data_IF_083950544309
#
_entry.id   IF_083950544309
#
_cell.length_a   1.000
_cell.length_b   1.000
_cell.length_c   1.000
_cell.angle_alpha   90.00
_cell.angle_beta   90.00
_cell.angle_gamma   90.00
#
_symmetry.space_group_name_H-M   'P 1'
#
loop_
_entity.id
_entity.type
_entity.pdbx_description
1 polymer ?
#
# COMPACT_ATOMS: atom_id res chain seq x y z
N UNK A 1 -3.02 -16.31 -6.00
CA UNK A 1 -3.38 -15.33 -5.33
C UNK A 1 -3.09 -14.00 -6.31
N UNK A 2 -3.87 -13.07 -6.14
CA UNK A 2 -4.32 -12.13 -6.48
C UNK A 2 -2.96 -10.72 -6.29
N UNK A 3 -2.35 -9.84 -6.95
CA UNK A 3 -2.10 -8.31 -6.76
C UNK A 3 -3.15 -7.55 -6.53
N UNK A 4 -4.34 -7.90 -6.64
CA UNK A 4 -5.44 -6.80 -6.84
C UNK A 4 -5.76 -6.51 -4.99
N UNK A 5 -5.74 -7.93 -4.74
CA UNK A 5 -5.39 -8.23 -2.97
C UNK A 5 -4.57 -6.95 -2.36
N UNK A 6 -3.82 -7.32 -2.66
CA UNK A 6 -2.33 -6.78 -1.65
C UNK A 6 -2.73 -4.75 -1.97
N UNK A 7 -2.98 -4.36 -3.35
CA UNK A 7 -3.36 -3.52 -3.71
C UNK A 7 -4.60 -2.40 -2.54
N UNK A 8 -5.43 -3.19 -2.19
CA UNK A 8 -6.75 -2.99 -1.71
C UNK A 8 -6.57 -2.84 -0.41
N UNK A 9 -5.38 -4.07 -0.16
CA UNK A 9 -5.16 -4.00 1.26
C UNK A 9 -4.32 -2.68 1.56
N UNK A 10 -3.51 -2.33 0.92
CA UNK A 10 -2.45 -1.13 1.12
C UNK A 10 -3.49 -0.04 1.15
N UNK A 11 -4.16 -0.01 -0.12
CA UNK A 11 -5.56 1.15 0.52
C UNK A 11 -6.26 1.27 1.73
N UNK A 12 -6.99 -0.23 2.33
CA UNK A 12 -7.50 0.23 3.18
C UNK A 12 -6.19 0.12 4.72
N UNK A 13 -5.24 0.00 4.64
CA UNK A 13 -3.74 0.42 5.39
C UNK A 13 -3.89 2.16 5.51
N UNK A 14 -4.15 2.74 4.17
CA UNK A 14 -3.76 4.50 4.18
C UNK A 14 -5.14 5.20 4.91
N UNK A 15 -6.36 4.54 4.46
CA UNK A 15 -7.74 4.82 5.21
C UNK A 15 -8.14 4.19 6.22
N UNK A 16 -8.10 3.55 6.82
CA UNK A 16 -8.59 2.39 7.95
C UNK A 16 -7.90 2.99 9.02
N UNK A 17 -7.72 3.53 10.23
CA UNK A 17 -6.96 4.02 11.06
C UNK A 17 -6.78 2.60 12.22
N UNK A 18 -7.91 2.15 12.16
CA UNK A 18 -7.91 0.61 12.95
C UNK A 18 -6.90 -0.13 12.64
N UNK A 19 -6.81 -0.46 10.85
CA UNK A 19 -5.75 -1.41 10.35
C UNK A 19 -4.07 -1.00 10.63
N UNK A 20 -3.89 0.70 11.03
CA UNK A 20 -3.20 0.72 11.09
C UNK A 20 -2.32 0.79 12.47
N UNK A 21 -3.62 1.56 13.43
CA UNK A 21 -2.89 1.03 14.85
C UNK A 21 -2.88 -0.46 15.38
N UNK A 22 -3.33 -1.34 14.47
CA UNK A 22 -2.81 -2.72 14.30
C UNK A 22 -1.32 -2.76 14.07
N UNK A 23 -1.09 -2.39 13.06
CA UNK A 23 0.53 -2.31 12.81
C UNK A 23 1.02 -1.98 13.43
N UNK A 24 1.01 -0.59 13.68
CA UNK A 24 1.67 0.32 14.75
C UNK A 24 1.94 -0.69 16.27
N UNK A 25 1.21 -1.28 16.43
CA UNK A 25 1.56 -2.42 17.64
C UNK A 25 2.47 -3.48 17.53
N UNK A 26 2.71 -3.84 16.10
CA UNK A 26 3.76 -4.58 16.06
C UNK A 26 4.82 -4.24 15.45
N UNK A 27 5.48 -3.12 15.89
CA UNK A 27 6.40 -2.05 15.91
C UNK A 27 6.25 -1.15 15.07
N UNK A 28 7.53 -0.36 15.62
CA UNK A 28 7.69 1.80 14.63
C UNK A 28 7.78 0.89 12.87
N UNK A 29 8.22 0.11 12.60
CA UNK A 29 8.77 -0.61 11.74
C UNK A 29 7.58 -1.80 11.22
N UNK A 30 6.58 -1.85 10.82
CA UNK A 30 5.72 -3.10 10.65
C UNK A 30 6.72 -3.72 9.14
N UNK A 31 7.22 -4.99 9.01
CA UNK A 31 7.53 -5.88 8.01
C UNK A 31 6.67 -6.27 7.38
N UNK A 32 7.11 -7.17 5.93
CA UNK A 32 6.53 -7.49 5.35
C UNK A 32 5.51 -8.48 5.49
N UNK A 33 5.87 -9.27 6.52
CA UNK A 33 5.06 -10.46 7.28
C UNK A 33 4.18 -10.00 7.68
N UNK A 34 4.26 -9.30 9.09
CA UNK A 34 3.48 -8.29 9.48
C UNK A 34 2.12 -7.83 9.01
N UNK A 35 2.00 -7.26 7.62
CA UNK A 35 1.37 -7.23 7.08
C UNK A 35 0.49 -7.64 6.44
N UNK A 36 1.03 -8.85 5.75
CA UNK A 36 0.64 -10.39 5.41
C UNK A 36 -0.27 -10.99 6.55
N UNK A 37 0.02 -11.06 7.67
CA UNK A 37 -0.24 -11.70 8.85
C UNK A 37 -1.97 -10.83 9.33
N UNK A 38 -1.75 -9.69 9.47
CA UNK A 38 -2.85 -8.31 9.62
C UNK A 38 -3.65 -8.40 8.56
N UNK A 39 -3.54 -8.81 7.21
CA UNK A 39 -4.18 -8.94 6.50
C UNK A 39 -5.20 -10.63 5.99
N UNK A 40 -4.45 -11.37 6.54
CA UNK A 40 -4.84 -12.75 6.46
C UNK A 40 -6.19 -12.70 7.95
N UNK A 41 -5.63 -12.09 8.78
CA UNK A 41 -6.71 -12.00 9.99
C UNK A 41 -7.58 -11.44 9.66
N UNK A 42 -7.87 -10.49 8.56
CA UNK A 42 -9.25 -9.54 8.02
C UNK A 42 -9.87 -9.95 6.93
N UNK A 43 -9.05 -11.40 6.16
CA UNK A 43 -9.87 -12.64 5.11
C UNK A 43 -8.85 -12.36 3.98
N UNK A 44 -8.03 -11.23 4.31
CA UNK A 44 -7.27 -11.04 2.86
C UNK A 44 -6.16 -11.81 2.35
N UNK A 45 -6.02 -12.50 1.52
CA UNK A 45 -4.94 -13.73 1.25
C UNK A 45 -4.09 -13.23 0.13
N UNK A 46 -2.82 -12.55 0.11
CA UNK A 46 -1.90 -12.47 -0.77
C UNK A 46 -0.78 -12.79 -0.08
N UNK A 47 0.04 -13.39 -0.88
CA UNK A 47 1.98 -13.81 -0.33
C UNK A 47 2.51 -12.43 -0.61
N UNK A 48 4.08 -12.61 -0.45
CA UNK A 48 5.06 -11.73 -0.76
C UNK A 48 5.87 -10.99 -1.80
N UNK A 49 5.45 -11.91 -2.59
CA UNK A 49 5.62 -11.16 -3.88
C UNK A 49 4.54 -10.36 -4.90
N UNK A 50 2.84 -10.73 -4.67
CA UNK A 50 1.80 -9.81 -4.44
C UNK A 50 2.19 -8.35 -3.58
N UNK A 51 2.47 -8.77 -2.56
CA UNK A 51 2.79 -7.57 -1.82
C UNK A 51 3.34 -6.48 -2.53
N UNK A 52 5.14 -6.86 -3.04
CA UNK A 52 6.05 -6.39 -3.47
C UNK A 52 6.02 -5.69 -4.24
N UNK A 53 4.66 -6.54 -5.63
CA UNK A 53 4.28 -5.99 -7.07
C UNK A 53 3.22 -4.74 -7.06
N UNK A 54 2.42 -4.77 -5.28
CA UNK A 54 1.38 -3.88 -5.11
C UNK A 54 2.35 -2.26 -4.70
N UNK A 55 3.22 -2.54 -3.96
CA UNK A 55 3.91 -1.93 -3.71
C UNK A 55 4.75 -0.51 -5.03
N UNK A 56 5.38 -1.87 -5.79
CA UNK A 56 5.72 -0.68 -6.93
C UNK A 56 4.99 -0.36 -7.48
N UNK A 57 3.67 -0.93 -7.64
CA UNK A 57 2.85 -0.41 -8.68
C UNK A 57 2.57 1.26 -8.12
N UNK A 58 1.78 1.00 -6.61
CA UNK A 58 1.70 2.51 -5.97
C UNK A 58 2.81 3.29 -6.12
N UNK A 59 3.63 3.01 -6.05
CA UNK A 59 4.64 3.95 -6.32
C UNK A 59 4.96 4.56 -7.48
N UNK A 60 5.05 3.65 -8.34
CA UNK A 60 4.94 4.28 -10.10
C UNK A 60 4.13 4.97 -10.33
N UNK A 61 2.52 4.69 -9.83
CA UNK A 61 1.08 5.12 -10.14
C UNK A 61 1.81 7.09 -9.50
N UNK A 62 2.58 7.17 -8.28
CA UNK A 62 2.76 8.26 -7.12
C UNK A 62 3.76 9.22 -8.33
N UNK A 63 4.73 8.75 -9.21
CA UNK A 63 5.65 9.25 -9.72
C UNK A 63 4.86 9.75 -11.41
N UNK A 64 3.95 8.69 -11.44
CA UNK A 64 3.12 9.86 -12.88
C UNK A 64 2.43 11.04 -12.27
N UNK A 65 1.44 10.62 -11.34
CA UNK A 65 0.88 11.94 -10.54
C UNK A 65 1.92 13.17 -10.03
N UNK A 66 3.33 13.02 -9.80
CA UNK A 66 3.95 13.97 -9.67
C UNK A 66 4.17 15.03 -10.80
N UNK A 67 4.53 14.29 -12.08
CA UNK A 67 4.70 14.76 -13.58
C UNK A 67 3.57 14.92 -13.78
N UNK A 68 2.46 14.89 -13.68
CA UNK A 68 1.48 15.36 -14.08
C UNK A 68 1.11 17.08 -13.92
N UNK A 69 1.45 16.97 -12.52
CA UNK A 69 1.47 18.37 -12.09
C UNK A 69 2.47 19.25 -12.37
N UNK A 70 3.50 19.68 -12.84
CA UNK A 70 4.58 19.83 -13.19
C UNK A 70 4.39 20.62 -14.65
N UNK A 71 3.46 20.21 -15.37
CA UNK A 71 3.01 20.79 -17.00
C UNK A 71 2.23 21.52 -17.02
N UNK A 72 1.63 22.22 -15.78
CA UNK A 72 0.55 23.32 -15.87
C UNK A 72 0.65 24.68 -15.47
N UNK A 73 2.38 24.72 -14.88
CA UNK A 73 2.34 26.13 -14.84
C UNK A 73 3.42 27.10 -15.18
N UNK A 74 3.54 27.13 -15.86
CA UNK A 74 4.77 28.07 -16.82
C UNK A 74 3.73 28.62 -18.21
N UNK A 75 3.08 29.80 -17.44
CA UNK A 75 3.05 30.82 -18.63
C UNK A 75 2.32 32.13 -18.03
N UNK A 76 3.66 32.52 -17.55
CA UNK A 76 3.29 34.23 -17.08
C UNK A 76 4.71 34.80 -17.98
#
# INVERSE_FOLDING_TARGET
MSIDHAMRFLDLVRTDESVRRLLLQRGDEPTSKDLIEVAANRGWHFDEKDLQQAFRHAWAMRWMHARAGSRGSDAR
#
